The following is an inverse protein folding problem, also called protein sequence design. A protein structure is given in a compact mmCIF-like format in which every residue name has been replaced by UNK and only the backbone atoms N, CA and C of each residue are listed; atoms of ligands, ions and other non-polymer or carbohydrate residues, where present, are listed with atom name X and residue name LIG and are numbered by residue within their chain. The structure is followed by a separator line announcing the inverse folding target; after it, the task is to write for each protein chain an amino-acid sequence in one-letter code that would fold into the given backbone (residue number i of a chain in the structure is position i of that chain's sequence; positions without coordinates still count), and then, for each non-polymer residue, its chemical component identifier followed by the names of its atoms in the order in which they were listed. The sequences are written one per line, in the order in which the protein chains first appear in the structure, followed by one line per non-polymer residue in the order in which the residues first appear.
data_IF_246836038020
#
_entry.id   IF_246836038020
#
_cell.length_a   1.000
_cell.length_b   1.000
_cell.length_c   1.000
_cell.angle_alpha   90.00
_cell.angle_beta   90.00
_cell.angle_gamma   90.00
#
_symmetry.space_group_name_H-M   'P 1'
#
loop_
_entity.id
_entity.type
_entity.pdbx_description
1 polymer ?
#
# COMPACT_ATOMS: atom_id res chain seq x y z
N UNK A 1 0.71 -20.56 5.93
CA UNK A 1 -0.23 -20.17 7.27
C UNK A 1 -0.32 -21.54 7.92
N UNK A 2 -1.29 -22.19 6.84
CA UNK A 2 -2.07 -23.58 7.39
C UNK A 2 -0.93 -24.25 7.91
N UNK A 3 0.25 -24.65 7.75
CA UNK A 3 1.48 -25.64 8.51
C UNK A 3 1.97 -25.04 9.40
N UNK A 4 1.91 -23.31 9.82
CA UNK A 4 2.63 -23.07 10.74
C UNK A 4 1.86 -22.61 11.84
N UNK A 5 0.02 -22.93 11.57
CA UNK A 5 -0.92 -23.29 12.42
C UNK A 5 -0.98 -24.29 12.93
N UNK A 6 -0.22 -25.61 12.24
CA UNK A 6 -0.65 -26.91 12.85
C UNK A 6 -1.76 -27.44 12.23
N UNK A 7 -2.72 -26.96 11.53
CA UNK A 7 -3.84 -27.56 11.13
C UNK A 7 -3.89 -28.68 9.97
N UNK A 8 -4.62 -30.12 9.86
CA UNK A 8 -4.88 -30.78 8.77
C UNK A 8 -4.82 -30.09 7.65
N UNK A 9 -4.66 -30.42 6.27
CA UNK A 9 -4.48 -29.93 4.94
C UNK A 9 -5.83 -30.58 4.24
N UNK A 10 -6.88 -29.87 3.54
CA UNK A 10 -7.57 -30.83 2.56
C UNK A 10 -7.83 -29.70 1.19
N UNK A 11 -7.04 -30.27 0.34
CA UNK A 11 -7.23 -29.81 -0.99
C UNK A 11 -8.63 -30.29 -2.44
N UNK A 12 -9.30 -29.31 -2.43
CA UNK A 12 -9.54 -29.00 -3.64
C UNK A 12 -9.02 -28.76 -4.99
N UNK A 13 -9.35 -29.59 -5.72
CA UNK A 13 -8.86 -29.35 -7.94
C UNK A 13 -9.48 -28.66 -7.83
N UNK A 14 -9.84 -27.52 -8.10
CA UNK A 14 -10.86 -26.84 -8.61
C UNK A 14 -10.90 -26.88 -10.46
N UNK A 15 -12.49 -26.32 -11.04
CA UNK A 15 -12.34 -26.34 -12.42
C UNK A 15 -12.28 -27.80 -13.19
N UNK A 16 -13.08 -28.90 -12.78
CA UNK A 16 -12.42 -30.50 -13.32
C UNK A 16 -13.62 -30.69 -14.40
N UNK A 17 -14.61 -29.39 -14.62
CA UNK A 17 -15.50 -29.46 -16.06
C UNK A 17 -14.68 -29.06 -16.85
N UNK A 18 -13.62 -28.64 -16.87
CA UNK A 18 -13.00 -28.24 -18.42
C UNK A 18 -12.29 -29.34 -18.57
N UNK A 19 -12.17 -29.74 -19.89
CA UNK A 19 -12.30 -30.70 -21.04
C UNK A 19 -10.61 -30.74 -20.70
N UNK A 20 -9.69 -29.81 -20.71
CA UNK A 20 -8.07 -29.85 -20.84
C UNK A 20 -7.34 -30.46 -19.33
N UNK A 21 -8.33 -30.48 -17.96
CA UNK A 21 -7.71 -30.47 -17.24
C UNK A 21 -7.14 -31.83 -16.30
N UNK A 22 -5.72 -31.93 -16.16
CA UNK A 22 -4.82 -33.09 -15.67
C UNK A 22 -4.83 -32.99 -14.34
N UNK A 23 -5.62 -33.77 -13.79
CA UNK A 23 -5.71 -33.98 -12.05
C UNK A 23 -4.52 -34.02 -11.60
N UNK A 24 -4.39 -35.22 -12.31
CA UNK A 24 -2.57 -36.41 -11.82
C UNK A 24 -1.18 -35.28 -12.02
N UNK A 25 -1.74 -34.33 -13.17
CA UNK A 25 -0.11 -33.24 -13.00
C UNK A 25 -0.73 -32.52 -12.08
N UNK A 26 -1.37 -31.91 -11.46
CA UNK A 26 -2.04 -31.15 -10.40
C UNK A 26 -1.71 -31.34 -9.11
N UNK A 27 -2.12 -33.30 -9.03
CA UNK A 27 -1.22 -33.78 -7.77
C UNK A 27 0.25 -34.02 -7.58
N UNK A 28 0.81 -34.37 -8.84
CA UNK A 28 2.49 -34.36 -9.06
C UNK A 28 3.14 -33.02 -8.55
N UNK A 29 2.64 -32.00 -9.03
CA UNK A 29 3.00 -30.75 -8.60
C UNK A 29 2.52 -30.15 -7.19
N UNK A 30 1.38 -31.02 -6.62
CA UNK A 30 1.04 -30.72 -5.14
C UNK A 30 2.31 -31.57 -4.03
N UNK A 31 2.62 -32.81 -5.03
CA UNK A 31 3.73 -33.71 -4.13
C UNK A 31 5.03 -32.42 -4.30
N UNK A 32 5.58 -32.24 -5.42
CA UNK A 32 6.71 -31.17 -4.82
C UNK A 32 6.53 -29.92 -4.15
N UNK A 33 5.57 -29.24 -3.62
CA UNK A 33 4.78 -29.11 -2.57
C UNK A 33 5.07 -29.70 -1.19
N UNK A 34 5.38 -30.81 -1.34
CA UNK A 34 5.19 -31.77 -0.03
C UNK A 34 3.74 -31.92 0.42
N UNK A 35 2.50 -31.69 -0.44
CA UNK A 35 1.62 -32.12 -0.19
C UNK A 35 0.94 -33.50 -1.27
N UNK A 36 1.57 -34.67 -0.79
CA UNK A 36 1.46 -35.74 -1.20
C UNK A 36 -0.09 -36.20 -1.11
N UNK A 37 -1.18 -36.67 -1.81
CA UNK A 37 -2.46 -37.29 -1.75
C UNK A 37 -2.43 -38.71 -1.67
N UNK A 38 -3.98 -38.53 -0.90
CA UNK A 38 -3.82 -39.85 0.32
C UNK A 38 -4.27 -41.57 -1.15
N UNK A 39 -4.63 -41.01 -2.22
CA UNK A 39 -4.52 -41.96 -3.06
C UNK A 39 -3.20 -42.55 -3.81
N UNK A 40 -2.21 -41.86 -3.69
CA UNK A 40 -0.73 -42.16 -3.68
C UNK A 40 0.19 -42.45 -2.57
N UNK A 41 -0.90 -42.32 -1.17
CA UNK A 41 -0.10 -43.32 -0.02
C UNK A 41 0.36 -42.05 1.05
N UNK A 42 -0.36 -40.65 0.31
CA UNK A 42 0.34 -39.29 1.22
C UNK A 42 -0.35 -39.32 2.87
N UNK A 43 -0.85 -38.32 3.09
CA UNK A 43 -1.83 -37.72 4.21
C UNK A 43 -2.52 -36.41 3.94
N UNK A 44 -2.73 -35.83 2.88
CA UNK A 44 -3.46 -35.02 2.24
C UNK A 44 -4.12 -35.05 1.49
N UNK A 45 -5.65 -35.05 1.12
CA UNK A 45 -6.82 -35.42 1.14
C UNK A 45 -7.15 -34.66 0.13
N UNK A 46 -7.33 -35.00 -1.17
CA UNK A 46 -7.39 -34.48 -2.62
C UNK A 46 -8.69 -34.66 -3.02
N UNK A 47 -9.27 -33.79 -3.27
CA UNK A 47 -10.26 -34.12 -4.23
C UNK A 47 -10.96 -33.44 -5.62
N UNK A 48 -11.63 -33.82 -6.89
CA UNK A 48 -11.89 -33.10 -7.71
C UNK A 48 -12.93 -32.13 -7.88
N UNK A 49 -13.11 -31.07 -8.12
CA UNK A 49 -14.36 -30.08 -7.90
C UNK A 49 -14.75 -29.43 -9.14
N UNK A 50 -16.07 -28.80 -9.15
CA UNK A 50 -16.30 -28.21 -10.23
C UNK A 50 -16.85 -27.24 -9.37
N UNK A 51 -16.35 -25.84 -8.64
CA UNK A 51 -17.57 -24.28 -8.16
C UNK A 51 -18.22 -24.01 -9.48
N UNK A 52 -18.75 -24.37 -10.69
CA UNK A 52 -19.48 -23.74 -11.16
C UNK A 52 -20.58 -24.78 -11.57
N UNK A 53 -20.30 -26.21 -11.96
CA UNK A 53 -21.08 -27.10 -11.74
C UNK A 53 -22.21 -27.91 -10.58
N UNK A 54 -20.94 -27.98 -9.23
CA UNK A 54 -21.56 -28.27 -8.32
C UNK A 54 -20.62 -29.72 -8.21
N UNK A 55 -20.34 -30.05 -9.87
CA UNK A 55 -19.39 -31.94 -9.60
C UNK A 55 -18.39 -31.94 -8.52
N UNK A 56 -18.80 -33.18 -7.73
CA UNK A 56 -17.37 -33.56 -6.66
C UNK A 56 -17.72 -32.35 -5.45
N UNK A 57 -18.94 -31.74 -5.43
CA UNK A 57 -19.11 -30.92 -3.93
C UNK A 57 -18.97 -32.06 -2.61
N UNK A 58 -20.17 -32.66 -3.39
CA UNK A 58 -20.75 -34.07 -2.27
C UNK A 58 -19.58 -34.69 -1.55
N UNK A 59 -18.73 -35.29 -2.85
CA UNK A 59 -17.79 -36.08 -2.45
C UNK A 59 -16.50 -34.89 -1.10
N UNK A 60 -16.53 -33.89 -1.57
CA UNK A 60 -15.18 -33.35 -0.93
C UNK A 60 -15.72 -32.85 0.56
N UNK A 61 -17.52 -33.00 0.72
CA UNK A 61 -17.81 -32.45 2.23
C UNK A 61 -17.55 -33.49 2.62
N UNK A 62 -18.00 -34.88 2.45
CA UNK A 62 -17.79 -36.16 2.73
C UNK A 62 -16.49 -36.45 3.50
N UNK A 63 -15.47 -35.82 2.39
CA UNK A 63 -14.05 -35.96 2.89
C UNK A 63 -13.69 -34.95 4.33
N UNK A 64 -14.38 -33.51 4.35
CA UNK A 64 -13.89 -32.93 5.76
C UNK A 64 -14.64 -33.42 6.45
N UNK A 65 -15.93 -34.02 6.34
CA UNK A 65 -16.70 -34.55 7.42
C UNK A 65 -15.70 -35.93 8.19
N UNK A 66 -15.55 -36.61 7.01
CA UNK A 66 -14.44 -37.79 7.28
C UNK A 66 -13.23 -37.40 8.53
N UNK A 67 -12.25 -36.29 7.91
CA UNK A 67 -11.68 -35.63 9.13
C UNK A 67 -11.86 -35.48 10.00
N UNK A 68 -12.90 -34.38 10.16
CA UNK A 68 -13.51 -34.01 11.43
C UNK A 68 -13.90 -35.05 12.23
N UNK A 69 -14.34 -36.22 11.85
CA UNK A 69 -14.52 -37.53 12.84
C UNK A 69 -12.93 -37.87 13.37
N UNK A 70 -12.32 -38.19 12.76
CA UNK A 70 -11.03 -38.31 12.82
C UNK A 70 -9.59 -37.42 13.75
N UNK A 71 -10.65 -35.85 14.12
CA UNK A 71 -9.43 -35.57 14.59
C UNK A 71 -10.43 -34.93 16.04
N UNK A 72 -11.75 -36.09 16.32
CA UNK A 72 -12.31 -35.78 17.38
C UNK A 72 -12.67 -34.63 18.35
N UNK A 73 -13.33 -33.76 17.48
CA UNK A 73 -13.38 -32.15 18.00
C UNK A 73 -13.97 -32.23 19.17
N UNK A 74 -13.73 -31.63 20.04
CA UNK A 74 -14.48 -31.25 21.78
C UNK A 74 -14.46 -29.63 22.16
N UNK A 75 -15.97 -29.46 22.82
CA UNK A 75 -15.90 -28.38 23.44
C UNK A 75 -16.56 -28.46 23.95
N UNK A 76 -16.38 -27.89 25.26
CA UNK A 76 -17.10 -27.79 26.29
C UNK A 76 -18.21 -26.56 26.70
N UNK A 77 -19.45 -27.24 26.58
CA UNK A 77 -20.73 -26.66 26.71
C UNK A 77 -21.52 -26.03 27.57
N UNK A 78 -20.35 -26.05 29.47
CA UNK A 78 -20.79 -25.54 30.61
C UNK A 78 -20.14 -25.00 31.17
N UNK A 79 -19.10 -24.11 30.17
CA UNK A 79 -18.17 -22.76 30.61
C UNK A 79 -18.72 -21.69 30.26
N UNK A 80 -18.46 -20.41 30.55
CA UNK A 80 -18.52 -19.38 30.39
C UNK A 80 -18.09 -18.97 29.13
N UNK A 81 -18.67 -18.68 27.94
CA UNK A 81 -18.09 -18.41 26.62
C UNK A 81 -17.02 -17.94 26.56
N UNK A 82 -16.22 -18.49 25.20
CA UNK A 82 -14.85 -17.66 24.90
C UNK A 82 -15.18 -18.33 23.13
N UNK A 83 -14.86 -16.68 22.84
CA UNK A 83 -14.89 -16.87 21.04
C UNK A 83 -13.65 -15.74 20.55
N UNK A 84 -13.72 -16.22 19.34
CA UNK A 84 -12.63 -15.34 18.16
C UNK A 84 -13.48 -14.03 17.35
N UNK A 85 -12.87 -12.99 17.92
CA UNK A 85 -13.43 -12.27 16.40
C UNK A 85 -13.19 -12.86 15.02
N UNK A 86 -14.11 -12.79 14.37
CA UNK A 86 -13.48 -12.73 12.78
C UNK A 86 -14.01 -11.34 12.32
N UNK A 87 -14.70 -10.64 12.43
CA UNK A 87 -14.67 -9.26 11.80
C UNK A 87 -15.20 -8.49 12.90
N UNK A 88 -15.00 -7.67 12.46
CA UNK A 88 -15.98 -6.10 13.22
C UNK A 88 -15.97 -4.65 12.89
N UNK A 89 -17.09 -4.02 12.81
CA UNK A 89 -17.97 -2.70 12.12
C UNK A 89 -18.24 -2.15 12.65
N UNK A 90 -18.76 -0.83 12.49
CA UNK A 90 -19.45 0.90 13.06
C UNK A 90 -20.33 0.37 12.38
N UNK A 91 -21.69 0.17 12.78
CA UNK A 91 -23.16 0.26 12.04
C UNK A 91 -23.44 1.73 12.34
N UNK A 92 -23.88 2.49 11.70
CA UNK A 92 -25.23 3.16 11.42
C UNK A 92 -25.92 3.24 12.34
N UNK A 93 -26.29 4.37 13.57
CA UNK A 93 -27.49 3.98 14.02
C UNK A 93 -27.79 2.60 15.38
N UNK A 94 -26.77 1.79 15.15
CA UNK A 94 -26.29 0.51 15.86
C UNK A 94 -25.53 0.59 17.07
N UNK A 95 -24.24 1.00 16.59
CA UNK A 95 -23.17 1.12 17.71
C UNK A 95 -21.99 0.06 16.80
N UNK A 96 -20.78 -0.16 17.47
CA UNK A 96 -20.00 -1.51 16.93
C UNK A 96 -20.88 -2.78 17.20
N UNK A 97 -20.33 -3.55 15.82
CA UNK A 97 -20.54 -4.77 15.70
C UNK A 97 -19.70 -5.72 15.73
N UNK A 98 -19.50 -7.17 16.13
CA UNK A 98 -18.62 -7.93 16.01
C UNK A 98 -18.71 -9.17 15.55
N UNK A 99 -18.41 -9.69 14.28
CA UNK A 99 -18.64 -11.11 14.70
C UNK A 99 -17.73 -12.25 14.69
N UNK A 100 -18.43 -12.67 15.68
CA UNK A 100 -17.39 -13.96 16.48
C UNK A 100 -17.93 -15.14 16.59
N UNK A 101 -16.89 -16.36 16.22
CA UNK A 101 -17.02 -17.12 16.30
C UNK A 101 -16.60 -18.15 17.97
N UNK A 102 -18.09 -18.56 18.32
CA UNK A 102 -17.95 -19.46 19.54
C UNK A 102 -16.71 -20.71 19.76
N UNK A 103 -16.13 -20.86 20.57
CA UNK A 103 -15.24 -21.87 20.40
C UNK A 103 -15.33 -22.56 21.52
N UNK A 104 -15.83 -21.71 22.49
CA UNK A 104 -16.09 -22.65 24.51
C UNK A 104 -17.47 -22.08 24.78
N UNK A 105 -18.39 -22.87 25.31
CA UNK A 105 -19.47 -22.31 26.39
C UNK A 105 -20.75 -21.60 25.15
N UNK A 106 -21.59 -21.58 25.87
CA UNK A 106 -22.47 -20.94 25.03
C UNK A 106 -22.78 -19.07 25.16
N UNK A 107 -22.78 -18.76 24.34
CA UNK A 107 -22.97 -17.29 24.15
C UNK A 107 -24.33 -16.67 24.17
N UNK A 108 -24.74 -16.03 25.44
CA UNK A 108 -26.42 -15.34 25.26
C UNK A 108 -26.25 -13.83 25.31
N UNK A 109 -27.24 -13.28 24.92
CA UNK A 109 -28.00 -12.18 24.85
C UNK A 109 -27.98 -12.15 26.32
N UNK A 110 -27.60 -10.91 26.98
CA UNK A 110 -27.45 -10.14 28.38
C UNK A 110 -26.11 -10.20 28.85
N UNK A 111 -24.81 -11.34 28.29
CA UNK A 111 -23.49 -11.57 28.57
C UNK A 111 -23.12 -10.23 29.00
N UNK A 112 -22.32 -10.02 29.82
CA UNK A 112 -21.19 -8.99 30.22
C UNK A 112 -19.93 -9.78 29.19
N UNK A 113 -19.31 -9.31 28.62
CA UNK A 113 -17.70 -9.68 27.88
C UNK A 113 -17.41 -8.41 27.44
N UNK A 114 -15.64 -8.95 27.80
CA UNK A 114 -14.48 -8.05 27.43
C UNK A 114 -13.87 -9.09 26.15
N UNK A 115 -13.95 -7.64 25.39
CA UNK A 115 -12.65 -8.37 24.22
C UNK A 115 -11.61 -7.34 23.29
N UNK A 116 -10.38 -7.15 23.73
CA UNK A 116 -9.48 -6.48 23.40
C UNK A 116 -9.26 -5.52 24.13
N UNK A 117 -9.99 -4.43 24.21
CA UNK A 117 -9.57 -3.03 25.11
C UNK A 117 -11.05 -2.65 24.87
N UNK A 118 -12.25 -3.59 24.91
CA UNK A 118 -13.31 -3.21 24.75
C UNK A 118 -14.47 -4.02 25.49
N UNK A 119 -14.77 -3.56 26.32
CA UNK A 119 -16.28 -4.36 27.21
C UNK A 119 -17.46 -4.15 26.92
N UNK A 120 -18.03 -4.41 27.06
CA UNK A 120 -19.84 -4.01 26.84
C UNK A 120 -20.80 -5.63 27.65
N UNK A 121 -22.06 -4.95 27.58
CA UNK A 121 -22.97 -6.25 27.25
C UNK A 121 -24.25 -6.26 26.30
N UNK A 122 -24.06 -7.98 25.84
CA UNK A 122 -24.59 -8.34 24.73
C UNK A 122 -25.66 -7.33 25.13
N UNK A 123 -26.40 -6.81 23.62
CA UNK A 123 -27.76 -6.12 23.98
C UNK A 123 -28.38 -7.14 22.58
N UNK A 124 -27.90 -7.60 21.89
CA UNK A 124 -28.61 -8.67 20.48
C UNK A 124 -27.50 -9.02 19.84
N UNK A 125 -28.31 -10.15 19.52
CA UNK A 125 -27.02 -11.72 18.66
C UNK A 125 -27.80 -11.65 17.46
N UNK A 126 -27.38 -12.16 15.90
CA UNK A 126 -27.96 -11.90 14.74
C UNK A 126 -27.20 -12.82 14.20
N UNK A 127 -27.49 -14.51 13.84
CA UNK A 127 -27.12 -15.32 13.09
C UNK A 127 -26.16 -14.77 11.54
N UNK A 128 -25.65 -15.76 10.73
CA UNK A 128 -25.08 -15.60 9.35
C UNK A 128 -26.00 -15.39 8.13
N UNK A 129 -27.51 -15.22 8.77
CA UNK A 129 -28.64 -14.77 7.62
C UNK A 129 -28.84 -13.87 8.33
N UNK A 130 -28.57 -13.09 9.24
CA UNK A 130 -29.05 -11.98 10.39
C UNK A 130 -30.26 -12.14 10.98
N UNK A 131 -30.54 -13.40 11.38
CA UNK A 131 -31.83 -13.66 12.03
C UNK A 131 -31.46 -12.88 13.29
N UNK A 132 -32.68 -12.60 14.34
CA UNK A 132 -32.24 -12.42 15.52
C UNK A 132 -31.77 -14.05 16.75
N UNK A 133 -30.87 -13.76 17.10
CA UNK A 133 -30.64 -15.15 18.21
C UNK A 133 -30.55 -14.95 19.63
N UNK A 134 -30.81 -16.16 20.39
CA UNK A 134 -30.91 -15.61 22.08
C UNK A 134 -29.50 -16.11 22.40
N UNK A 135 -28.86 -17.26 22.23
CA UNK A 135 -27.73 -17.68 22.40
C UNK A 135 -27.55 -18.57 21.18
N UNK A 136 -25.77 -18.62 21.47
CA UNK A 136 -24.97 -19.26 20.02
C UNK A 136 -23.79 -20.21 20.74
N UNK A 137 -24.12 -21.37 20.64
CA UNK A 137 -22.97 -22.77 20.81
C UNK A 137 -21.80 -22.19 20.54
N UNK A 138 -20.85 -23.57 20.93
CA UNK A 138 -19.72 -23.83 20.38
C UNK A 138 -19.50 -24.19 18.18
N UNK A 139 -18.75 -23.45 17.90
CA UNK A 139 -18.66 -23.68 16.17
C UNK A 139 -19.62 -22.97 16.02
N UNK A 140 -20.77 -22.09 16.33
CA UNK A 140 -21.56 -20.90 15.99
C UNK A 140 -20.93 -19.80 15.60
N UNK A 141 -20.97 -18.71 14.56
CA UNK A 141 -21.18 -17.64 14.67
C UNK A 141 -22.41 -16.67 14.45
N UNK A 142 -22.01 -15.67 15.20
CA UNK A 142 -22.48 -14.81 16.01
C UNK A 142 -22.25 -12.97 16.03
N UNK A 143 -22.94 -12.56 14.82
CA UNK A 143 -22.79 -10.91 15.03
C UNK A 143 -23.48 -10.67 16.45
N UNK A 144 -22.68 -10.27 17.76
CA UNK A 144 -22.91 -9.56 18.38
C UNK A 144 -22.81 -7.63 18.75
N UNK A 145 -24.09 -7.20 19.18
CA UNK A 145 -24.03 -6.05 19.71
C UNK A 145 -24.31 -5.68 20.66
N UNK A 146 -23.48 -4.70 21.14
CA UNK A 146 -23.40 -4.09 22.73
C UNK A 146 -21.76 -3.47 23.28
N UNK A 147 -20.55 -4.12 22.47
CA UNK A 147 -19.33 -3.45 22.94
C UNK A 147 -19.39 -1.80 23.11
N UNK A 148 -18.23 -1.12 23.63
CA UNK A 148 -18.32 -0.01 23.69
C UNK A 148 -17.31 0.85 22.58
N UNK A 149 -16.89 -0.16 21.56
CA UNK A 149 -16.17 -0.18 21.01
C UNK A 149 -15.90 -1.11 19.76
N UNK A 150 -14.74 -1.04 18.43
CA UNK A 150 -15.03 -2.13 17.69
C UNK A 150 -13.75 -2.59 17.93
N UNK A 151 -13.65 -4.03 18.29
CA UNK A 151 -12.47 -5.16 18.55
C UNK A 151 -11.61 -5.37 17.40
N UNK A 152 -10.35 -5.41 17.21
CA UNK A 152 -9.63 -5.92 16.20
C UNK A 152 -10.16 -7.84 15.31
N UNK A 153 -9.90 -8.02 14.77
CA UNK A 153 -10.22 -9.54 14.04
C UNK A 153 -9.16 -9.92 14.89
N UNK A 154 -9.50 -11.24 15.45
CA UNK A 154 -8.59 -12.44 15.74
C UNK A 154 -8.27 -11.93 17.16
N UNK A 155 -9.14 -11.10 17.95
CA UNK A 155 -8.91 -11.06 19.35
C UNK A 155 -9.98 -11.82 20.11
N UNK A 156 -9.44 -12.03 20.81
CA UNK A 156 -10.54 -13.24 21.98
C UNK A 156 -11.89 -12.81 22.62
N UNK A 157 -13.01 -12.96 22.64
CA UNK A 157 -13.95 -12.40 23.35
C UNK A 157 -13.82 -13.65 24.31
N UNK A 158 -14.11 -13.22 26.10
CA UNK A 158 -14.24 -13.46 27.12
C UNK A 158 -16.07 -13.36 27.89
N UNK A 159 -16.45 -14.44 27.98
CA UNK A 159 -17.81 -13.64 28.88
C UNK A 159 -17.31 -13.87 30.26
N UNK A 160 -17.43 -12.33 30.97
CA UNK A 160 -17.53 -12.30 32.81
C UNK A 160 -18.38 -11.96 33.36
N UNK A 161 -18.97 -12.33 34.62
CA UNK A 161 -19.40 -12.63 35.46
C UNK A 161 -20.53 -11.71 36.02
N UNK A 162 -19.41 -10.47 35.57
CA UNK A 162 -20.91 -9.16 35.94
C UNK A 162 -19.52 -7.66 35.12
N UNK A 163 -20.42 -6.70 35.00
CA UNK A 163 -19.65 -5.45 34.65
C UNK A 163 -18.17 -4.92 35.49
N UNK A 164 -18.16 -4.98 36.59
CA UNK A 164 -17.42 -4.74 37.27
C UNK A 164 -15.74 -5.24 37.35
N UNK A 165 -16.15 -6.45 36.85
CA UNK A 165 -15.11 -7.72 36.12
C UNK A 165 -14.19 -7.51 35.11
N UNK A 166 -15.55 -7.15 34.12
CA UNK A 166 -15.49 -6.58 32.87
C UNK A 166 -14.10 -5.43 32.85
N UNK A 167 -14.52 -3.91 33.57
CA UNK A 167 -13.88 -2.77 33.44
C UNK A 167 -12.44 -3.06 34.03
N UNK A 168 -12.42 -3.83 35.26
CA UNK A 168 -10.87 -4.11 35.71
C UNK A 168 -9.68 -4.79 34.87
N UNK A 169 -10.39 -6.11 33.96
CA UNK A 169 -9.71 -6.33 33.23
C UNK A 169 -9.03 -5.43 31.59
N UNK A 170 -9.97 -4.58 31.59
CA UNK A 170 -9.92 -3.48 30.04
C UNK A 170 -9.33 -2.25 30.59
N UNK A 171 -9.33 -2.12 31.78
CA UNK A 171 -8.42 -1.27 33.08
C UNK A 171 -7.11 -1.29 32.52
N UNK A 172 -7.05 -2.58 33.13
CA UNK A 172 -5.35 -3.11 33.06
C UNK A 172 -4.31 -3.59 31.66
N UNK A 173 -5.36 -3.84 31.06
CA UNK A 173 -5.37 -4.05 29.42
C UNK A 173 -4.45 -2.87 28.74
N UNK A 174 -5.19 -1.49 28.90
CA UNK A 174 -4.84 -0.35 28.59
C UNK A 174 -3.40 0.18 29.32
N UNK A 175 -3.68 -0.19 30.58
CA UNK A 175 -2.25 0.47 31.07
C UNK A 175 -1.42 -0.61 31.09
N UNK A 176 -1.32 -1.92 30.61
CA UNK A 176 -0.57 -2.79 29.83
C UNK A 176 -0.09 -1.90 28.57
N UNK A 177 -1.29 -1.79 27.70
CA UNK A 177 -0.59 -0.98 25.96
C UNK A 177 -0.07 0.30 26.29
N UNK A 178 -0.40 1.04 27.25
CA UNK A 178 -0.01 2.40 27.38
C UNK A 178 1.11 2.61 27.82
N UNK A 179 1.37 1.69 28.59
CA UNK A 179 3.23 0.84 29.37
C UNK A 179 4.08 0.90 28.10
N UNK A 180 3.37 0.21 27.04
CA UNK A 180 4.06 -0.84 25.66
C UNK A 180 4.68 0.44 24.76
N UNK A 181 3.56 1.35 24.85
CA UNK A 181 3.57 2.52 24.30
C UNK A 181 4.12 3.35 24.46
N UNK A 182 4.43 3.75 25.39
CA UNK A 182 6.32 4.41 26.22
C UNK A 182 7.28 3.94 26.46
N UNK A 183 7.32 2.42 26.08
CA UNK A 183 8.36 1.92 25.90
C UNK A 183 9.14 1.45 24.11
N UNK A 184 8.04 1.60 23.21
CA UNK A 184 8.42 1.72 22.09
C UNK A 184 9.57 3.03 22.08
N UNK A 185 10.56 3.55 21.44
CA UNK A 185 11.85 3.85 22.05
C UNK A 185 11.15 5.96 22.08
N UNK A 186 11.43 5.94 23.69
CA UNK A 186 11.00 7.36 23.65
C UNK A 186 12.60 8.06 24.52
N UNK A 187 13.84 7.04 23.93
CA UNK A 187 14.61 8.21 23.82
C UNK A 187 15.21 8.59 22.79
N UNK A 188 14.77 9.86 22.26
CA UNK A 188 15.11 10.56 21.82
C UNK A 188 16.34 11.33 21.75
N UNK A 189 17.68 10.56 21.52
CA UNK A 189 18.80 11.25 21.44
C UNK A 189 18.22 12.70 21.42
N UNK A 190 19.52 13.46 21.88
CA UNK A 190 19.68 14.99 21.26
C UNK A 190 20.27 14.91 19.24
N UNK A 191 21.50 13.57 19.35
CA UNK A 191 21.53 13.16 18.11
C UNK A 191 20.59 13.16 16.41
N UNK A 192 19.33 12.58 17.11
CA UNK A 192 17.88 11.73 16.29
C UNK A 192 17.04 13.35 16.16
N UNK A 193 17.21 14.14 16.96
CA UNK A 193 16.67 15.78 16.55
C UNK A 193 17.17 16.61 15.56
N UNK A 194 19.10 16.30 15.67
CA UNK A 194 20.11 16.83 14.74
C UNK A 194 19.38 16.26 13.80
N UNK A 195 19.23 14.97 13.47
CA UNK A 195 18.75 14.26 11.96
C UNK A 195 17.95 15.01 11.49
N UNK A 196 16.48 14.80 12.57
CA UNK A 196 15.03 15.68 11.54
C UNK A 196 15.59 17.04 11.27
N UNK A 197 16.30 17.83 12.01
CA UNK A 197 16.66 19.45 11.38
C UNK A 197 17.59 19.11 10.24
N UNK A 198 18.10 17.81 9.83
CA UNK A 198 18.94 17.14 8.72
C UNK A 198 17.62 17.85 7.45
N UNK A 199 16.32 16.49 7.71
CA UNK A 199 15.55 16.12 7.21
C UNK A 199 14.11 17.39 6.56
N UNK A 200 14.98 18.84 6.24
CA UNK A 200 14.25 19.86 5.56
C UNK A 200 13.38 19.13 4.28
N UNK A 201 13.78 18.23 3.73
CA UNK A 201 13.99 17.58 2.16
C UNK A 201 12.83 16.29 2.24
N UNK A 202 12.31 15.95 3.33
CA UNK A 202 11.21 14.86 3.09
C UNK A 202 10.05 15.23 3.08
N UNK A 203 9.43 15.15 1.99
CA UNK A 203 7.96 15.33 1.95
C UNK A 203 6.99 14.59 2.19
N UNK A 204 6.17 15.29 3.31
CA UNK A 204 5.02 14.49 3.94
C UNK A 204 3.37 14.13 3.03
N UNK A 205 3.13 13.20 2.36
CA UNK A 205 1.84 12.90 1.90
C UNK A 205 0.89 12.26 3.27
N UNK A 206 -0.14 13.33 3.94
CA UNK A 206 -0.73 12.83 5.02
C UNK A 206 -2.32 12.50 4.32
N UNK A 207 -2.51 11.17 4.83
CA UNK A 207 -3.83 10.65 4.54
C UNK A 207 -4.54 10.59 5.78
N UNK A 208 -5.81 10.46 5.82
CA UNK A 208 -7.08 10.06 6.92
C UNK A 208 -7.72 8.60 6.04
N UNK A 209 -7.25 7.38 6.62
CA UNK A 209 -8.02 6.62 6.14
C UNK A 209 -9.02 5.71 6.76
N UNK A 210 -10.54 5.32 6.17
CA UNK A 210 -11.54 5.25 7.10
C UNK A 210 -12.26 3.57 6.11
N UNK A 211 -12.54 2.99 6.68
CA UNK A 211 -12.97 1.45 6.18
C UNK A 211 -14.17 1.19 6.80
N UNK A 212 -14.65 0.23 6.04
CA UNK A 212 -15.83 -0.44 6.59
C UNK A 212 -15.58 -1.24 7.83
N UNK A 213 -15.08 -2.14 7.56
CA UNK A 213 -14.19 -3.06 8.70
C UNK A 213 -13.24 -3.18 8.85
N UNK A 214 -12.91 -3.47 10.52
CA UNK A 214 -11.38 -3.02 10.89
C UNK A 214 -10.28 -4.19 10.10
N UNK A 215 -10.61 -5.17 9.80
CA UNK A 215 -9.63 -5.81 9.07
C UNK A 215 -9.19 -5.76 7.86
N UNK A 216 -10.03 -4.98 6.77
CA UNK A 216 -9.13 -4.43 5.55
C UNK A 216 -8.86 -3.06 5.90
N UNK A 217 -9.42 -2.24 7.07
CA UNK A 217 -8.36 -1.05 7.84
C UNK A 217 -6.73 -1.44 7.84
N UNK A 218 -7.08 -2.47 8.21
CA UNK A 218 -5.30 -3.02 9.04
C UNK A 218 -4.60 -3.69 7.31
N UNK A 219 -5.36 -4.32 6.81
CA UNK A 219 -4.54 -4.59 5.72
C UNK A 219 -4.61 -3.58 4.33
N UNK A 220 -5.05 -2.51 4.34
CA UNK A 220 -4.81 -1.50 3.57
C UNK A 220 -3.89 -0.52 4.45
N UNK A 221 -3.80 -0.23 5.33
CA UNK A 221 -2.78 0.37 6.48
C UNK A 221 -1.39 -0.56 5.87
N UNK A 222 -1.00 -1.77 6.18
CA UNK A 222 0.21 -2.36 5.69
C UNK A 222 0.58 -2.73 4.19
N UNK A 223 -0.39 -2.61 3.49
CA UNK A 223 -0.02 -2.28 2.02
C UNK A 223 0.04 -0.95 1.65
N UNK A 224 -0.03 -0.17 2.31
CA UNK A 224 0.33 1.83 2.09
C UNK A 224 1.43 1.84 2.57
N UNK A 225 1.89 1.34 3.64
CA UNK A 225 3.42 1.74 4.21
C UNK A 225 4.37 1.13 3.47
N UNK A 226 4.18 -0.05 2.51
CA UNK A 226 5.59 0.19 1.41
C UNK A 226 5.78 0.52 0.72
N UNK A 227 4.75 1.80 0.18
CA UNK A 227 5.04 2.74 -0.22
C UNK A 227 5.51 4.06 0.43
N UNK A 228 6.57 3.96 1.32
CA UNK A 228 7.12 5.14 2.28
C UNK A 228 8.41 4.97 1.52
N UNK A 229 9.44 6.42 1.35
CA UNK A 229 10.33 6.15 0.87
C UNK A 229 11.33 7.33 1.17
N UNK A 230 12.65 7.41 1.05
CA UNK A 230 13.56 8.90 1.50
C UNK A 230 13.08 10.39 1.63
N UNK A 231 12.73 10.20 0.11
CA UNK A 231 11.56 11.69 -0.57
C UNK A 231 10.98 11.99 -0.17
N UNK A 232 9.17 10.97 -0.08
CA UNK A 232 8.30 11.15 0.31
C UNK A 232 7.99 10.11 1.10
N UNK A 233 7.33 10.44 2.42
CA UNK A 233 6.87 9.64 3.12
C UNK A 233 5.34 9.44 3.06
N UNK A 234 4.63 8.75 3.21
CA UNK A 234 3.37 8.40 3.55
C UNK A 234 3.23 8.08 5.05
N UNK A 235 2.34 9.46 5.46
CA UNK A 235 2.02 9.82 7.24
C UNK A 235 0.44 9.37 7.10
N UNK A 236 -0.69 8.22 7.81
CA UNK A 236 -1.46 8.09 8.19
C UNK A 236 -1.87 8.69 9.55
N UNK A 237 -2.36 10.17 9.41
CA UNK A 237 -2.58 10.84 10.63
C UNK A 237 -3.40 10.25 11.43
N UNK A 238 -4.52 9.46 10.98
CA UNK A 238 -5.89 8.75 11.86
C UNK A 238 -6.26 7.63 11.10
N UNK A 239 -6.46 6.97 11.55
CA UNK A 239 -6.95 5.61 11.31
C UNK A 239 -8.19 4.78 11.96
N UNK A 240 -9.60 4.75 11.00
CA UNK A 240 -10.92 4.65 11.76
C UNK A 240 -11.63 3.34 10.99
N UNK A 241 -12.61 2.50 11.77
CA UNK A 241 -13.82 2.17 11.15
C UNK A 241 -15.20 2.92 11.02
N UNK A 242 -15.65 2.73 9.74
CA UNK A 242 -17.32 3.34 9.64
C UNK A 242 -17.08 4.47 8.97
N UNK A 243 -17.94 5.16 8.55
CA UNK A 243 -18.40 6.34 7.73
C UNK A 243 -17.54 7.55 8.24
N UNK A 244 -17.19 7.93 6.74
CA UNK A 244 -16.55 9.43 7.08
C UNK A 244 -17.45 10.55 7.86
N UNK A 245 -17.48 11.03 8.60
CA UNK A 245 -17.78 11.73 9.35
C UNK A 245 -16.90 13.44 9.34
N UNK A 246 -17.81 14.61 10.51
CA UNK A 246 -17.05 15.59 10.11
C UNK A 246 -15.94 15.95 10.80
N UNK A 247 -15.59 15.15 11.87
CA UNK A 247 -14.63 15.35 12.92
C UNK A 247 -12.97 14.86 11.81
N UNK A 248 -13.44 13.51 11.20
CA UNK A 248 -12.66 13.52 10.06
C UNK A 248 -12.28 14.55 9.21
N UNK A 249 -13.10 15.42 8.70
CA UNK A 249 -12.51 16.73 7.57
C UNK A 249 -12.71 17.76 8.08
N UNK A 250 -12.76 17.62 9.67
CA UNK A 250 -12.12 18.94 10.72
C UNK A 250 -10.74 18.38 10.89
N UNK A 251 -10.00 17.27 11.14
CA UNK A 251 -8.73 17.03 11.22
C UNK A 251 -7.57 17.19 9.89
N UNK A 252 -8.50 16.76 8.94
CA UNK A 252 -8.01 16.81 7.55
C UNK A 252 -7.54 18.11 7.28
N UNK A 253 -8.43 19.07 7.33
CA UNK A 253 -8.01 20.44 7.21
C UNK A 253 -6.77 21.16 8.21
N UNK A 254 -6.87 20.86 9.71
CA UNK A 254 -5.89 20.99 10.32
C UNK A 254 -4.48 20.42 9.95
N UNK A 255 -4.56 19.28 9.33
CA UNK A 255 -3.04 18.63 8.90
C UNK A 255 -2.87 18.62 7.71
N UNK A 256 -3.74 18.96 6.76
CA UNK A 256 -3.41 19.36 5.27
C UNK A 256 -3.39 17.79 4.67
N UNK A 257 -4.02 16.63 5.54
CA UNK A 257 -4.34 15.63 5.08
C UNK A 257 -5.75 15.09 4.10
N UNK A 258 -5.34 14.41 2.84
CA UNK A 258 -6.58 13.83 2.31
C UNK A 258 -7.18 12.47 2.85
N UNK A 259 -8.66 12.80 2.85
CA UNK A 259 -9.28 11.65 3.28
C UNK A 259 -9.47 10.73 2.33
N UNK A 260 -9.32 9.76 2.71
CA UNK A 260 -9.46 8.43 2.03
C UNK A 260 -10.58 7.40 2.28
N UNK A 261 -11.51 6.63 1.48
CA UNK A 261 -12.44 6.00 2.17
C UNK A 261 -12.78 4.91 2.03
N UNK A 262 -12.46 3.09 2.05
CA UNK A 262 -12.43 2.31 1.32
C UNK A 262 -13.98 1.56 2.09
N UNK A 263 -14.74 1.28 1.08
CA UNK A 263 -15.86 0.55 1.05
C UNK A 263 -17.20 1.24 2.03
N UNK A 264 -17.03 2.61 2.28
CA UNK A 264 -17.55 3.90 3.34
C UNK A 264 -17.93 4.80 2.55
N UNK A 265 -18.99 5.49 3.12
CA UNK A 265 -19.60 6.62 2.76
C UNK A 265 -19.53 7.74 3.42
N UNK A 266 -19.41 9.15 3.07
CA UNK A 266 -19.40 9.70 3.90
C UNK A 266 -20.73 10.71 4.09
N UNK A 267 -21.95 11.30 4.74
CA UNK A 267 -23.04 11.87 5.11
C UNK A 267 -23.31 12.87 3.84
N UNK A 268 -24.34 13.68 3.93
CA UNK A 268 -24.51 14.72 3.18
C UNK A 268 -23.53 15.95 3.75
N UNK A 269 -24.08 16.54 4.93
CA UNK A 269 -23.52 17.48 5.51
C UNK A 269 -21.85 17.31 5.68
N UNK A 270 -21.54 16.25 5.53
CA UNK A 270 -19.87 15.57 5.57
C UNK A 270 -18.68 16.36 4.25
N UNK A 271 -19.72 16.10 3.43
CA UNK A 271 -19.79 15.97 1.84
C UNK A 271 -19.38 17.60 1.50
N UNK A 272 -20.48 18.35 2.14
CA UNK A 272 -20.81 19.47 2.05
C UNK A 272 -19.69 20.97 2.99
N UNK A 273 -19.34 19.55 3.83
CA UNK A 273 -18.49 20.57 4.50
C UNK A 273 -16.97 20.42 3.87
N UNK A 274 -16.64 19.38 3.52
CA UNK A 274 -15.32 18.43 2.42
C UNK A 274 -15.14 19.82 1.05
N UNK A 275 -16.31 19.61 0.59
CA UNK A 275 -16.04 20.77 -0.59
C UNK A 275 -15.73 22.42 -0.19
N UNK A 276 -16.93 22.76 0.82
CA UNK A 276 -16.84 24.06 1.21
C UNK A 276 -15.10 24.38 1.59
N UNK A 277 -14.58 23.59 2.61
CA UNK A 277 -12.84 23.61 3.06
C UNK A 277 -11.96 23.25 2.00
N UNK A 278 -12.24 22.39 0.80
CA UNK A 278 -11.43 22.16 -0.45
C UNK A 278 -10.48 21.02 0.19
N UNK A 279 -11.31 20.41 0.80
CA UNK A 279 -10.70 19.09 1.12
C UNK A 279 -11.48 17.88 0.16
N UNK A 280 -10.14 17.64 -0.43
CA UNK A 280 -10.10 16.05 -0.99
C UNK A 280 -10.33 15.04 -0.42
N UNK A 281 -11.40 14.52 -0.81
CA UNK A 281 -12.13 13.19 -0.38
C UNK A 281 -12.18 11.74 -1.36
N UNK A 282 -11.39 10.98 -1.53
CA UNK A 282 -11.86 9.89 -1.86
C UNK A 282 -12.27 8.52 -1.57
N UNK A 283 -13.36 7.66 -2.38
CA UNK A 283 -14.00 6.45 -1.85
C UNK A 283 -13.60 5.48 -2.70
N UNK A 284 -13.28 4.28 -2.61
CA UNK A 284 -12.78 3.33 -3.25
C UNK A 284 -13.59 2.05 -3.01
N UNK A 285 -13.71 1.77 -3.85
CA UNK A 285 -14.64 -0.19 -3.48
C UNK A 285 -13.74 -1.11 -3.59
N UNK A 286 -12.51 -1.12 -4.84
CA UNK A 286 -11.64 -1.74 -5.04
C UNK A 286 -10.38 -1.32 -4.67
N UNK A 287 -9.65 -2.28 -3.53
CA UNK A 287 -8.01 -2.19 -2.91
C UNK A 287 -6.94 -1.38 -3.48
N UNK A 288 -7.25 -2.34 -5.00
CA UNK A 288 -5.93 -1.82 -5.90
C UNK A 288 -6.57 -0.23 -6.57
N UNK A 289 -7.60 -0.19 -7.18
CA UNK A 289 -7.63 1.41 -7.42
C UNK A 289 -7.37 2.31 -5.93
N UNK A 290 -7.66 1.80 -5.38
CA UNK A 290 -7.17 2.92 -3.66
C UNK A 290 -5.19 3.13 -3.74
N UNK A 291 -4.85 1.46 -3.87
CA UNK A 291 -3.05 1.64 -3.58
C UNK A 291 -2.40 2.51 -4.77
N UNK A 292 -3.01 2.24 -6.40
CA UNK A 292 -2.68 2.59 -7.11
C UNK A 292 -2.73 3.84 -7.36
N UNK A 293 -3.99 4.62 -6.79
CA UNK A 293 -3.84 6.40 -6.90
C UNK A 293 -2.90 6.60 -5.76
N UNK A 294 -3.31 6.25 -4.55
CA UNK A 294 -2.42 7.00 -3.67
C UNK A 294 -0.89 6.68 -4.21
N UNK A 295 -0.04 5.89 -4.83
CA UNK A 295 0.90 5.40 -5.03
C UNK A 295 1.61 6.27 -6.84
N UNK A 296 0.36 6.66 -7.37
CA UNK A 296 0.64 7.91 -8.21
C UNK A 296 0.55 9.33 -7.65
N UNK A 297 0.05 9.34 -6.64
CA UNK A 297 -0.23 10.92 -5.92
C UNK A 297 1.54 10.63 -5.21
N UNK A 298 2.01 9.62 -4.42
CA UNK A 298 3.27 9.84 -4.15
C UNK A 298 4.47 10.27 -5.11
N UNK A 299 4.07 9.97 -6.20
CA UNK A 299 5.11 9.65 -7.64
C UNK A 299 5.08 11.08 -8.07
N UNK A 300 3.58 11.98 -8.14
CA UNK A 300 3.78 13.15 -8.07
C UNK A 300 4.58 14.31 -7.51
N UNK A 301 4.72 13.41 -6.32
CA UNK A 301 5.80 14.46 -5.29
C UNK A 301 6.92 14.12 -5.69
N UNK A 302 7.70 13.27 -6.25
CA UNK A 302 8.65 12.96 -6.72
C UNK A 302 9.76 14.13 -7.20
N UNK A 303 10.90 14.08 -6.59
CA UNK A 303 11.49 15.35 -7.97
C UNK A 303 11.97 14.49 -9.19
N UNK A 304 11.57 14.99 -10.24
CA UNK A 304 12.02 14.56 -11.61
C UNK A 304 13.19 14.08 -11.87
N UNK A 305 13.62 13.42 -12.54
CA UNK A 305 15.25 12.47 -13.14
C UNK A 305 15.49 13.60 -14.21
N UNK A 306 16.51 14.54 -14.53
CA UNK A 306 16.88 14.82 -15.65
C UNK A 306 17.68 14.18 -16.07
N UNK A 307 17.37 13.85 -17.47
CA UNK A 307 18.45 12.75 -18.53
C UNK A 307 18.49 13.47 -19.61
N UNK A 308 20.32 13.54 -20.21
CA UNK A 308 20.90 14.30 -20.86
C UNK A 308 20.79 13.50 -21.78
N UNK A 309 20.16 13.40 -23.19
CA UNK A 309 20.39 12.85 -24.39
C UNK A 309 21.07 13.92 -25.18
N UNK A 310 21.73 12.67 -26.05
CA UNK A 310 22.56 13.40 -27.29
C UNK A 310 21.76 13.88 -28.47
N UNK A 311 21.85 15.10 -29.19
CA UNK A 311 21.51 15.93 -29.82
C UNK A 311 22.42 15.64 -31.35
N UNK A 312 23.73 16.25 -31.20
CA UNK A 312 24.23 16.44 -32.20
C UNK A 312 25.84 16.54 -32.09
N UNK A 313 26.82 16.05 -33.12
CA UNK A 313 28.37 16.24 -32.90
C UNK A 313 28.96 17.67 -33.05
N UNK A 314 29.68 18.20 -33.21
CA UNK A 314 30.09 19.38 -33.44
C UNK A 314 31.46 19.68 -33.96
N UNK A 315 32.61 19.05 -35.37
CA UNK A 315 33.93 19.50 -35.10
C UNK A 315 34.54 20.74 -35.41
N UNK A 316 35.19 21.43 -34.19
CA UNK A 316 36.04 22.64 -34.59
C UNK A 316 36.69 22.43 -36.06
N UNK A 317 36.62 23.43 -36.65
CA UNK A 317 37.93 23.19 -37.87
C UNK A 317 39.40 24.43 -37.52
N UNK A 318 38.34 25.88 -37.27
CA UNK A 318 39.27 26.85 -37.19
C UNK A 318 38.64 27.58 -35.90
N UNK A 319 39.87 28.65 -35.23
CA UNK A 319 39.27 29.26 -34.13
C UNK A 319 39.61 30.61 -34.53
N UNK A 320 38.67 31.68 -33.99
CA UNK A 320 38.85 33.17 -34.13
C UNK A 320 39.14 33.37 -32.71
N UNK A 321 40.42 34.36 -32.35
CA UNK A 321 39.97 35.57 -31.44
C UNK A 321 39.24 36.55 -31.93
N UNK A 322 38.69 36.52 -30.49
CA UNK A 322 37.55 38.40 -30.97
C UNK A 322 38.20 38.98 -29.79
N UNK A 323 38.38 40.43 -29.69
CA UNK A 323 39.25 41.05 -29.26
C UNK A 323 37.96 41.15 -27.67
N UNK A 324 36.48 41.36 -27.84
CA UNK A 324 35.59 41.55 -26.84
C UNK A 324 34.50 40.21 -26.70
N UNK A 325 34.50 39.30 -27.42
CA UNK A 325 33.42 38.33 -27.02
C UNK A 325 33.79 36.97 -26.90
N UNK A 326 35.21 36.46 -26.60
CA UNK A 326 36.25 35.75 -26.47
C UNK A 326 36.08 35.43 -27.52
N UNK A 327 36.43 33.61 -27.77
CA UNK A 327 36.51 32.32 -28.58
C UNK A 327 35.73 32.43 -29.53
N UNK A 328 35.14 32.69 -30.55
CA UNK A 328 34.80 31.80 -31.54
C UNK A 328 35.14 30.37 -32.18
N UNK A 329 34.92 29.33 -32.65
CA UNK A 329 35.14 28.42 -32.95
C UNK A 329 34.44 28.21 -34.49
N UNK A 330 35.03 28.13 -35.56
CA UNK A 330 34.57 27.76 -36.82
C UNK A 330 34.34 26.18 -36.98
N UNK A 331 33.04 26.00 -37.10
CA UNK A 331 32.64 24.36 -36.69
C UNK A 331 31.98 24.09 -37.99
N UNK A 332 31.63 22.30 -38.38
CA UNK A 332 30.80 22.06 -39.10
C UNK A 332 29.84 20.90 -37.69
N UNK A 333 29.13 20.85 -38.59
CA UNK A 333 28.07 19.85 -37.49
C UNK A 333 28.01 18.29 -38.05
N UNK A 334 29.00 17.55 -37.73
CA UNK A 334 29.10 15.85 -38.60
C UNK A 334 27.79 15.36 -38.08
N UNK A 335 26.98 15.51 -37.00
CA UNK A 335 26.34 14.32 -36.69
C UNK A 335 24.99 15.02 -35.62
N UNK A 336 23.66 14.77 -36.53
CA UNK A 336 22.47 15.43 -36.00
C UNK A 336 22.14 17.21 -35.82
N UNK A 337 21.96 17.68 -34.64
CA UNK A 337 22.31 19.25 -34.73
C UNK A 337 22.52 20.24 -33.84
N UNK A 338 23.00 21.33 -33.92
CA UNK A 338 23.69 22.16 -32.82
C UNK A 338 22.26 23.06 -32.52
N UNK A 339 22.39 22.90 -31.33
CA UNK A 339 21.17 23.93 -31.01
C UNK A 339 21.91 25.01 -29.79
N UNK A 340 21.46 26.50 -30.22
CA UNK A 340 22.11 27.16 -28.52
C UNK A 340 21.32 27.52 -27.57
N UNK A 341 21.97 27.55 -26.12
CA UNK A 341 21.35 27.27 -25.03
C UNK A 341 21.42 25.64 -24.61
N UNK A 342 22.05 24.26 -25.94
CA UNK A 342 21.86 23.39 -25.02
C UNK A 342 23.53 22.85 -24.38
N UNK A 343 23.38 22.31 -23.45
CA UNK A 343 24.56 21.73 -22.79
C UNK A 343 25.41 21.26 -24.02
N UNK A 344 26.74 21.24 -24.04
CA UNK A 344 28.03 21.12 -24.12
C UNK A 344 28.73 20.13 -23.55
N UNK A 345 29.20 19.11 -24.13
CA UNK A 345 30.51 18.58 -24.07
C UNK A 345 31.72 19.04 -24.90
N UNK A 346 32.69 19.40 -24.29
CA UNK A 346 34.30 19.47 -25.56
C UNK A 346 34.94 18.25 -24.70
N UNK A 347 35.56 17.56 -26.33
CA UNK A 347 36.66 17.10 -26.22
C UNK A 347 37.65 16.70 -26.66
N UNK A 348 39.07 16.21 -26.38
CA UNK A 348 40.11 16.85 -27.26
C UNK A 348 40.45 15.06 -27.26
N UNK A 349 40.38 14.27 -28.32
CA UNK A 349 40.88 13.06 -28.46
C UNK A 349 39.95 12.30 -27.48
N UNK A 350 40.43 11.73 -26.30
CA UNK A 350 39.74 10.83 -25.28
C UNK A 350 39.29 11.90 -23.86
N UNK A 351 39.33 12.72 -24.21
CA UNK A 351 39.67 13.38 -22.67
C UNK A 351 38.82 14.74 -22.71
N UNK A 352 37.87 14.95 -21.78
CA UNK A 352 36.69 15.89 -21.66
C UNK A 352 37.41 17.21 -21.08
N UNK A 353 37.67 18.15 -21.87
CA UNK A 353 38.09 19.40 -21.85
C UNK A 353 37.77 20.90 -21.08
N UNK A 354 36.06 20.79 -20.98
CA UNK A 354 34.93 21.74 -20.97
C UNK A 354 33.71 21.06 -20.93
N UNK A 355 32.98 21.15 -20.08
CA UNK A 355 31.76 21.19 -20.10
C UNK A 355 30.66 22.43 -19.35
N UNK A 356 29.89 22.52 -20.31
CA UNK A 356 29.44 23.69 -20.37
C UNK A 356 27.80 24.16 -21.29
N UNK A 357 27.71 25.37 -21.68
CA UNK A 357 26.54 25.40 -22.88
C UNK A 357 27.00 25.86 -24.16
N UNK A 358 26.20 26.05 -25.08
CA UNK A 358 26.41 26.63 -26.42
C UNK A 358 25.93 28.32 -25.99
N UNK A 359 26.90 29.14 -25.74
CA UNK A 359 26.38 30.68 -25.38
C UNK A 359 25.84 31.46 -26.62
N UNK A 360 26.58 31.40 -27.42
CA UNK A 360 26.14 31.83 -29.33
C UNK A 360 26.48 30.59 -30.29
N UNK A 361 25.73 30.62 -30.76
CA UNK A 361 25.77 29.82 -32.31
C UNK A 361 25.31 30.61 -33.54
N UNK A 362 25.98 30.85 -34.80
CA UNK A 362 26.02 31.79 -35.41
C UNK A 362 26.09 30.93 -37.45
N UNK A 363 25.59 31.42 -38.01
CA UNK A 363 25.39 31.17 -39.16
C UNK A 363 26.15 32.19 -40.15
N UNK A 364 27.16 32.00 -40.79
CA UNK A 364 28.10 33.40 -41.36
C UNK A 364 27.52 34.94 -39.99
N UNK A 365 27.09 35.78 -40.62
CA UNK A 365 27.07 36.74 -39.72
C UNK A 365 25.80 36.97 -38.42
N UNK A 366 25.03 35.82 -38.97
CA UNK A 366 23.38 35.98 -38.10
C UNK A 366 23.35 34.81 -36.77
N UNK A 367 22.72 35.84 -36.02
CA UNK A 367 22.35 34.46 -35.08
C UNK A 367 21.45 33.83 -35.15
N UNK A 368 21.47 31.97 -34.74
CA UNK A 368 20.20 31.21 -35.19
C UNK A 368 20.22 30.79 -33.60
N UNK A 369 19.05 29.61 -34.35
CA UNK A 369 18.58 29.07 -32.93
C UNK A 369 19.42 27.64 -32.94
N UNK A 370 19.35 26.74 -34.18
CA UNK A 370 20.20 25.70 -34.67
C UNK A 370 20.65 25.77 -35.86
N UNK A 371 21.29 24.58 -36.08
CA UNK A 371 22.38 24.57 -37.46
C UNK A 371 22.09 22.67 -37.33
N UNK A 372 21.33 22.24 -38.81
CA UNK A 372 21.11 20.98 -39.17
C UNK A 372 22.80 20.27 -39.63
N UNK A 373 22.87 19.36 -39.66
CA UNK A 373 23.88 18.07 -39.84
C UNK A 373 24.91 18.91 -41.08
N UNK A 374 25.51 18.69 -41.21
CA UNK A 374 26.63 19.00 -42.42
C UNK A 374 26.94 20.67 -43.08
N UNK A 375 26.08 21.48 -41.76
CA UNK A 375 26.44 23.09 -42.38
C UNK A 375 27.11 23.70 -41.14
N UNK A 376 28.23 24.47 -41.57
CA UNK A 376 28.77 25.41 -40.86
C UNK A 376 28.31 25.87 -40.42
N UNK A 377 29.08 26.75 -39.31
CA UNK A 377 28.70 27.60 -37.77
C UNK A 377 29.56 27.82 -37.29
N UNK A 378 29.41 29.04 -36.76
CA UNK A 378 30.08 29.47 -35.22
C UNK A 378 29.90 29.59 -34.05
N UNK A 379 30.55 28.68 -33.09
CA UNK A 379 29.93 28.07 -32.21
C UNK A 379 30.72 28.78 -31.11
N UNK A 380 30.26 29.44 -30.19
CA UNK A 380 31.39 29.66 -28.56
C UNK A 380 30.60 29.23 -27.69
N UNK A 381 30.95 28.03 -26.84
CA UNK A 381 30.81 27.80 -25.41
C UNK A 381 31.26 28.38 -24.10
N UNK A 382 31.71 29.53 -24.26
CA UNK A 382 32.11 30.29 -22.80
C UNK A 382 33.40 30.06 -22.57
N UNK A 383 34.44 29.02 -23.38
CA UNK A 383 35.74 28.39 -23.21
C UNK A 383 37.10 28.93 -23.85
N UNK A 384 38.05 29.12 -23.30
CA UNK A 384 38.88 29.96 -24.27
C UNK A 384 39.99 28.76 -24.62
N UNK A 385 39.92 27.56 -24.20
CA UNK A 385 40.85 26.85 -24.57
C UNK A 385 40.44 25.92 -25.69
N UNK A 386 39.42 25.96 -26.78
CA UNK A 386 39.40 25.32 -27.84
C UNK A 386 39.96 25.37 -28.50
N UNK A 387 41.13 24.47 -29.35
CA UNK A 387 41.25 24.18 -30.30
C UNK A 387 40.99 23.61 -31.50
N UNK A 388 41.56 23.78 -32.88
CA UNK A 388 41.50 23.05 -34.18
C UNK A 388 41.06 21.52 -33.98
N UNK A 389 40.03 20.75 -34.55
CA UNK A 389 40.58 19.39 -33.94
C UNK A 389 39.59 18.93 -32.63
N UNK A 390 38.93 19.67 -31.65
CA UNK A 390 38.15 19.36 -30.77
C UNK A 390 37.20 19.40 -31.52
N UNK A 391 36.31 18.41 -30.48
CA UNK A 391 34.94 17.76 -30.88
C UNK A 391 33.77 18.02 -29.97
N UNK A 392 32.54 18.93 -29.91
CA UNK A 392 31.64 19.11 -29.23
C UNK A 392 30.55 18.34 -29.37
N UNK A 393 30.24 17.41 -28.40
CA UNK A 393 28.75 17.07 -27.99
C UNK A 393 27.96 17.87 -27.42
N UNK A 394 26.72 17.98 -28.44
CA UNK A 394 25.61 18.94 -27.70
C UNK A 394 24.51 17.37 -27.17
N UNK A 395 24.00 18.14 -26.04
CA UNK A 395 22.97 17.28 -25.00
C UNK A 395 21.80 18.03 -25.03
N UNK A 396 20.26 17.89 -24.84
CA UNK A 396 19.41 18.26 -24.23
C UNK A 396 18.91 17.70 -22.99
N UNK A 397 18.23 18.58 -22.18
CA UNK A 397 18.00 18.02 -20.91
C UNK A 397 16.57 17.86 -21.60
N UNK A 398 16.26 16.63 -20.71
CA UNK A 398 14.72 15.86 -20.44
C UNK A 398 14.77 15.69 -18.84
N UNK A 399 13.73 15.86 -19.00
CA UNK A 399 12.81 16.13 -17.38
C UNK A 399 11.72 14.90 -17.64
N UNK A 400 12.18 13.83 -17.24
CA UNK A 400 11.30 12.32 -17.06
C UNK A 400 10.95 12.26 -15.48
N UNK A 401 9.61 12.08 -15.48
CA UNK A 401 8.55 12.02 -14.61
C UNK A 401 9.75 10.66 -13.44
N UNK A 402 9.75 10.56 -12.29
CA UNK A 402 10.45 9.33 -11.68
C UNK A 402 9.29 8.53 -11.08
N UNK A 403 9.69 7.35 -10.96
CA UNK A 403 7.96 6.22 -10.43
C UNK A 403 9.12 5.86 -9.71
N UNK A 404 8.02 5.12 -8.17
CA UNK A 404 8.94 3.69 -7.91
C UNK A 404 9.25 2.64 -7.96
N UNK A 405 10.60 2.25 -7.69
CA UNK A 405 11.11 1.37 -8.07
C UNK A 405 10.23 -0.39 -7.79
N UNK A 406 9.81 -0.77 -8.81
CA UNK A 406 8.80 -2.01 -8.36
C UNK A 406 9.24 -2.98 -7.26
#
# INVERSE_FOLDING_TARGET
HARAADVPIVVAINKVDKQNIDIDKLKKQLSELGFLAEDWGGKTITAGVSAKTGKGVDEFLDLILLQAEIMELKADYGRDAVGIVVEAKLSKGKGPLAAILVQEGVLKVGDWCVCGLYEGKIKAMYDDLMSPITEAPPSFPAEILGLNGVPNPGEQLLVVPDEKSAREIVKKRREEEDKKRLVAPAHFKLEDLYKKVKEEHVKQFKIILKADVGGTLEAVDAALAKFSGEEVELNVVHKGVGAINVSDVLLAEVTDAVVVGFKVSADAQTRDLAKQKGIETRVYQIVYELLDDIKAALEGMLTPTVRRTFVGRIRVKEVFKLSRSGIIAGCIVEKGKAIRNSLCQVTRGAEVVHEGKIQSLKRFKDDVRDVAEGVECGVSVGYNGILAGDVIDVYSEETIARKFKE
#
